data_IF_217803392943
#
_entry.id   IF_217803392943
#
_cell.length_a   1.000
_cell.length_b   1.000
_cell.length_c   1.000
_cell.angle_alpha   90.00
_cell.angle_beta   90.00
_cell.angle_gamma   90.00
#
_symmetry.space_group_name_H-M   'P 1'
#
loop_
_entity.id
_entity.type
_entity.pdbx_description
1 polymer ?
#
# COMPACT_ATOMS: atom_id res chain seq x y z
N UNK A 1 -7.59 -23.19 22.91
CA UNK A 1 -7.44 -21.93 22.85
C UNK A 1 -6.73 -21.67 21.95
N UNK A 2 -6.09 -21.03 21.08
CA UNK A 2 -5.22 -20.90 20.18
C UNK A 2 -4.17 -19.19 20.72
N UNK A 3 -2.48 -19.83 21.13
CA UNK A 3 -1.82 -19.06 21.75
C UNK A 3 -1.45 -17.71 20.58
N UNK A 4 -1.76 -16.59 21.67
CA UNK A 4 -1.55 -14.75 20.26
C UNK A 4 0.05 -15.60 19.23
N UNK A 5 0.75 -16.00 19.60
CA UNK A 5 1.73 -16.68 18.18
C UNK A 5 1.24 -17.41 17.46
N UNK A 6 0.22 -18.39 17.51
CA UNK A 6 -0.27 -19.08 16.43
C UNK A 6 -0.98 -17.88 15.95
N UNK A 7 -1.57 -16.85 16.46
CA UNK A 7 -2.81 -15.71 15.78
C UNK A 7 -1.59 -14.85 14.93
N UNK A 8 -0.68 -14.47 15.28
CA UNK A 8 0.64 -13.92 14.43
C UNK A 8 1.32 -14.94 13.29
N UNK A 9 1.75 -16.13 13.59
CA UNK A 9 2.51 -17.12 12.61
C UNK A 9 1.31 -17.66 11.25
N UNK A 10 0.27 -17.29 11.54
CA UNK A 10 -0.60 -17.40 10.61
C UNK A 10 -0.35 -16.67 9.01
N UNK A 11 -0.13 -17.98 7.89
CA UNK A 11 -0.21 -16.60 6.80
C UNK A 11 -1.02 -16.47 5.80
N UNK A 12 -0.75 -15.20 5.44
CA UNK A 12 -1.82 -14.75 4.37
C UNK A 12 -1.45 -14.51 2.54
N UNK A 13 -1.66 -14.83 1.87
CA UNK A 13 -0.91 -14.40 0.34
C UNK A 13 0.42 -14.99 0.18
N UNK A 14 0.67 -15.71 1.08
CA UNK A 14 2.15 -16.54 1.43
C UNK A 14 2.71 -15.89 2.23
N UNK A 15 2.87 -14.91 3.08
CA UNK A 15 3.43 -14.15 4.04
C UNK A 15 2.91 -14.62 5.82
N UNK A 16 3.82 -14.36 6.18
CA UNK A 16 3.09 -14.29 8.04
C UNK A 16 2.72 -12.94 8.19
N UNK A 17 1.56 -12.43 8.76
CA UNK A 17 1.08 -11.31 9.26
C UNK A 17 2.01 -10.51 9.80
N UNK A 18 2.93 -10.91 10.38
CA UNK A 18 4.03 -10.63 11.12
C UNK A 18 4.79 -10.12 9.83
N UNK A 19 4.91 -10.42 8.80
CA UNK A 19 6.18 -9.69 7.69
C UNK A 19 4.82 -8.81 6.94
N UNK A 20 3.90 -9.34 6.58
CA UNK A 20 2.79 -7.77 5.94
C UNK A 20 3.50 -6.67 7.02
N UNK A 21 2.91 -7.15 8.32
CA UNK A 21 2.59 -5.53 8.94
C UNK A 21 4.27 -4.99 8.89
N UNK A 22 5.43 -5.31 8.80
CA UNK A 22 6.66 -4.62 8.83
C UNK A 22 7.36 -4.53 7.56
N UNK A 23 6.41 -4.64 6.47
CA UNK A 23 6.86 -4.32 4.93
C UNK A 23 5.77 -3.52 4.69
N UNK A 24 4.96 -3.00 5.10
CA UNK A 24 3.70 -2.27 4.46
C UNK A 24 3.35 -0.95 5.95
N UNK A 25 3.54 0.11 5.19
CA UNK A 25 3.55 1.44 6.54
C UNK A 25 2.18 2.41 5.32
N UNK A 26 1.23 2.22 6.00
CA UNK A 26 0.11 2.92 5.39
C UNK A 26 0.24 4.86 5.77
N UNK A 27 -0.06 5.59 5.04
CA UNK A 27 0.97 6.89 5.57
C UNK A 27 -0.20 7.99 4.69
N UNK A 28 -0.08 8.84 4.91
CA UNK A 28 -0.93 10.66 4.26
C UNK A 28 -0.09 11.39 3.46
N UNK A 29 -0.06 11.38 1.97
CA UNK A 29 0.95 11.92 1.22
C UNK A 29 -0.63 12.61 -0.03
N UNK A 30 0.26 13.56 -0.29
CA UNK A 30 -0.22 15.00 -1.39
C UNK A 30 0.05 14.26 -2.61
N UNK A 31 -0.66 13.63 -3.62
CA UNK A 31 -0.45 13.01 -5.10
C UNK A 31 -1.18 14.20 -5.67
N UNK A 32 -0.34 14.14 -7.15
CA UNK A 32 -0.51 15.56 -8.01
C UNK A 32 -1.65 14.44 -9.04
N UNK A 33 -2.41 14.64 -9.11
CA UNK A 33 -3.82 14.27 -10.10
C UNK A 33 -3.94 15.60 -11.29
N UNK A 34 -4.74 14.86 -12.17
CA UNK A 34 -5.25 15.22 -13.42
C UNK A 34 -6.13 16.83 -12.79
N UNK A 35 -7.09 16.45 -12.20
CA UNK A 35 -7.46 17.99 -11.12
C UNK A 35 -6.78 19.06 -10.58
N UNK A 36 -5.59 18.17 -10.09
CA UNK A 36 -4.39 18.94 -8.94
C UNK A 36 -4.36 18.57 -8.05
N UNK A 37 -3.40 18.89 -6.87
CA UNK A 37 -3.04 18.20 -5.79
C UNK A 37 -4.21 18.02 -4.76
N UNK A 38 -4.09 16.32 -4.49
CA UNK A 38 -5.30 16.08 -3.36
C UNK A 38 -4.98 14.85 -2.53
N UNK A 39 -4.90 15.29 -0.92
CA UNK A 39 -4.56 14.55 -0.22
C UNK A 39 -5.00 13.33 -0.51
N UNK A 40 -3.93 11.82 -0.15
CA UNK A 40 -4.36 10.63 -0.29
C UNK A 40 -3.81 9.45 0.26
N UNK A 41 -4.26 8.77 1.13
CA UNK A 41 -3.83 7.18 1.60
C UNK A 41 -2.59 6.31 1.00
N UNK A 42 -1.73 6.63 1.25
CA UNK A 42 -0.80 5.90 0.61
C UNK A 42 0.17 4.93 1.43
N UNK A 43 0.02 3.54 0.49
CA UNK A 43 1.15 1.95 1.50
C UNK A 43 3.01 2.78 0.75
N UNK A 44 3.34 2.45 1.83
CA UNK A 44 4.96 2.57 1.70
C UNK A 44 4.76 1.17 1.76
N UNK A 45 5.83 0.43 1.25
CA UNK A 45 6.27 -1.21 0.89
C UNK A 45 8.22 -0.94 0.33
N UNK A 46 8.35 -1.99 1.54
CA UNK A 46 9.85 -2.31 1.92
C UNK A 46 10.33 -1.10 1.57
N UNK A 47 10.07 0.02 2.31
CA UNK A 47 10.49 1.42 2.89
C UNK A 47 11.09 1.88 1.03
N UNK A 48 11.04 1.70 0.18
CA UNK A 48 10.97 1.87 -1.12
C UNK A 48 10.04 1.96 -2.04
N UNK A 49 9.00 1.91 -2.36
CA UNK A 49 7.89 1.52 -3.13
C UNK A 49 6.64 2.08 -2.73
N UNK A 50 6.26 3.78 -2.76
CA UNK A 50 4.90 3.89 -2.45
C UNK A 50 3.61 4.02 -3.51
N UNK A 51 2.64 3.20 -2.83
CA UNK A 51 1.57 2.93 -3.90
C UNK A 51 0.33 3.96 -3.42
N UNK A 52 -0.58 4.50 -4.38
CA UNK A 52 -1.83 4.73 -3.42
C UNK A 52 -3.05 3.17 -3.33
N UNK A 53 -3.04 3.60 -1.96
CA UNK A 53 -4.45 2.77 -1.22
C UNK A 53 -5.79 2.69 -1.47
N UNK A 54 -6.60 2.55 -2.36
CA UNK A 54 -7.81 2.71 -3.03
C UNK A 54 -9.25 2.45 -2.26
N UNK A 55 -8.46 2.32 -1.18
CA UNK A 55 -9.88 2.01 0.15
C UNK A 55 -9.44 2.35 1.51
N UNK A 56 -9.67 3.65 2.57
CA UNK A 56 -9.56 3.97 3.43
C UNK A 56 -10.91 2.88 4.71
N UNK A 57 -11.72 2.34 4.76
CA UNK A 57 -12.75 1.29 5.37
C UNK A 57 -11.87 -0.15 6.18
N UNK A 58 -10.71 -0.62 4.78
CA UNK A 58 -9.86 -1.72 5.37
C UNK A 58 -9.50 -1.44 6.52
N UNK A 59 -10.51 -2.78 7.60
CA UNK A 59 -10.22 -3.43 8.82
C UNK A 59 -9.57 -4.74 9.34
N UNK A 60 -9.15 -4.77 10.11
CA UNK A 60 -8.84 -6.52 10.69
C UNK A 60 -8.13 -7.31 9.39
N UNK A 61 -8.78 -8.35 9.35
CA UNK A 61 -7.35 -9.50 8.29
C UNK A 61 -7.85 -8.99 7.21
N UNK A 62 -8.94 -8.35 6.71
CA UNK A 62 -8.68 -7.88 5.27
C UNK A 62 -7.88 -6.87 4.53
N UNK A 63 -7.59 -5.72 5.45
CA UNK A 63 -6.15 -4.96 5.80
C UNK A 63 -4.94 -5.84 5.40
N UNK A 64 -5.15 -7.07 5.85
CA UNK A 64 -3.75 -7.86 5.66
C UNK A 64 -3.22 -8.79 4.60
N UNK A 65 -4.38 -8.95 4.37
CA UNK A 65 -5.43 -9.01 2.68
C UNK A 65 -4.80 -8.81 1.51
N UNK A 66 -5.12 -7.37 2.24
CA UNK A 66 -4.66 -6.59 0.76
C UNK A 66 -3.34 -6.09 0.67
N UNK A 67 -2.38 -5.48 2.09
CA UNK A 67 -1.27 -5.39 2.08
C UNK A 67 -0.64 -6.71 1.27
N UNK A 68 -0.84 -7.66 1.33
CA UNK A 68 0.23 -9.23 0.78
C UNK A 68 -0.39 -8.60 -0.82
N UNK A 69 -1.16 -8.20 -1.66
CA UNK A 69 -1.04 -7.83 -2.96
C UNK A 69 -0.47 -6.73 -2.60
N UNK A 70 0.03 -5.90 -2.25
CA UNK A 70 1.00 -5.13 -2.98
C UNK A 70 2.77 -5.57 -2.71
N UNK A 71 2.95 -6.10 -1.67
CA UNK A 71 4.20 -7.39 -1.52
C UNK A 71 4.42 -8.40 -2.56
N UNK A 72 3.01 -8.91 -3.55
CA UNK A 72 3.61 -9.66 -4.42
C UNK A 72 3.02 -9.04 -5.72
N UNK A 73 2.92 -7.85 -5.75
CA UNK A 73 3.58 -6.47 -7.10
C UNK A 73 2.09 -6.71 -7.58
N UNK A 74 1.03 -7.08 -7.39
CA UNK A 74 -0.24 -7.08 -7.92
C UNK A 74 -0.98 -5.82 -8.06
N UNK A 75 -0.10 -4.73 -7.16
CA UNK A 75 -0.90 -3.27 -7.33
C UNK A 75 0.46 -2.13 -7.96
N UNK A 76 1.38 -3.01 -8.77
CA UNK A 76 2.17 -2.14 -9.89
C UNK A 76 1.47 -0.75 -10.58
N UNK A 77 0.08 -1.08 -11.16
CA UNK A 77 -0.23 -0.23 -11.12
C UNK A 77 -0.95 1.08 -10.96
N UNK A 78 -1.02 0.62 -9.38
CA UNK A 78 -0.98 1.97 -8.37
C UNK A 78 0.22 2.78 -7.89
N UNK A 79 1.36 2.17 -8.23
CA UNK A 79 2.94 2.82 -8.07
C UNK A 79 3.12 4.25 -7.93
N UNK A 80 3.78 4.51 -7.11
CA UNK A 80 4.08 6.32 -7.12
C UNK A 80 5.67 6.42 -7.13
N UNK A 81 5.81 7.46 -8.05
CA UNK A 81 7.66 7.34 -8.26
C UNK A 81 8.47 7.84 -7.01
N UNK A 82 7.90 9.05 -6.65
CA UNK A 82 8.21 10.34 -5.42
C UNK A 82 9.68 10.78 -6.30
N UNK A 83 10.11 12.50 -6.26
CA UNK A 83 10.17 12.58 -5.14
C UNK A 83 10.46 14.40 -5.55
N UNK A 84 9.38 15.29 -4.74
CA UNK A 84 9.89 16.22 -3.89
C UNK A 84 9.13 16.02 -2.53
N UNK A 85 10.08 16.73 -1.39
CA UNK A 85 9.28 16.25 0.11
C UNK A 85 7.92 16.59 -0.06
N UNK A 86 7.14 16.03 0.59
CA UNK A 86 6.08 15.95 1.20
C UNK A 86 4.52 15.60 -0.57
N UNK A 87 5.24 15.17 -1.58
CA UNK A 87 4.77 15.14 -2.78
C UNK A 87 4.97 14.18 -3.31
N UNK A 88 3.89 13.23 -3.82
CA UNK A 88 3.78 12.19 -4.37
C UNK A 88 3.13 12.28 -6.21
N UNK A 89 4.02 11.61 -7.04
CA UNK A 89 3.41 11.50 -8.01
C UNK A 89 3.22 10.29 -8.86
N UNK A 90 2.41 9.69 -9.79
CA UNK A 90 2.19 8.55 -10.37
C UNK A 90 3.40 7.85 -11.18
N UNK A 91 4.52 6.70 -11.08
CA UNK A 91 4.93 6.30 -12.20
C UNK A 91 4.53 6.16 -13.91
N UNK A 92 3.21 5.74 -14.42
CA UNK A 92 3.09 5.80 -15.38
C UNK A 92 1.75 6.58 -14.87
N UNK A 93 1.21 7.52 -16.54
CA UNK A 93 0.01 8.82 -16.16
C UNK A 93 -1.06 8.06 -16.18
N UNK A 94 -1.99 8.57 -15.37
CA UNK A 94 -3.75 8.39 -15.59
C UNK A 94 -4.54 8.41 -17.08
N UNK A 95 -3.43 9.12 -17.85
CA UNK A 95 -3.62 9.44 -19.26
C UNK A 95 -2.83 8.93 -20.34
N UNK A 96 -2.85 7.12 -19.79
CA UNK A 96 -2.49 6.28 -21.11
C UNK A 96 -3.90 5.77 -21.34
N UNK A 97 -5.00 6.03 -20.64
CA UNK A 97 -6.29 6.03 -21.20
C UNK A 97 -6.50 7.46 -21.57
N UNK A 98 -5.79 7.70 -22.72
CA UNK A 98 -6.38 8.35 -23.90
C UNK A 98 -7.42 7.99 -25.04
#
# INVERSE_FOLDING_TARGET
>A
MRSPIDVLSGRIGGFTKAEIARRTVPCYKHVIEKDGEQLSLCMLVDSGKLYRLPDDGLKGIKSLAIKARYLRGEMEHLRLREFQPGLCRYVDRAEKAG
#
